data_IF_784565565861
#
_entry.id   IF_784565565861
#
_cell.length_a   1.000
_cell.length_b   1.000
_cell.length_c   1.000
_cell.angle_alpha   90.00
_cell.angle_beta   90.00
_cell.angle_gamma   90.00
#
_symmetry.space_group_name_H-M   'P 1'
#
loop_
_entity.id
_entity.type
_entity.pdbx_description
1 polymer ?
#
# COMPACT_ATOMS: atom_id res chain seq x y z
N UNK A 1 6.94 -13.16 -9.49
CA UNK A 1 6.82 -12.21 -9.37
C UNK A 1 6.82 -11.02 -8.33
N UNK A 2 7.95 -10.53 -8.29
CA UNK A 2 8.84 -10.22 -7.30
C UNK A 2 8.99 -8.83 -6.76
N UNK A 3 7.85 -7.93 -5.99
CA UNK A 3 8.15 -6.58 -5.83
C UNK A 3 9.49 -6.81 -4.95
N UNK A 4 10.52 -6.09 -5.79
CA UNK A 4 12.09 -6.20 -5.20
C UNK A 4 11.64 -5.10 -4.12
N UNK A 5 12.42 -5.89 -2.77
CA UNK A 5 12.18 -4.77 -1.39
C UNK A 5 13.81 -5.32 -1.65
N UNK A 6 14.48 -3.79 -1.76
CA UNK A 6 15.73 -3.53 -1.62
C UNK A 6 16.05 -3.27 -0.46
N UNK A 7 16.50 -4.08 0.11
CA UNK A 7 17.54 -4.07 1.38
C UNK A 7 18.08 -3.16 1.70
N UNK A 8 18.32 -2.05 2.14
CA UNK A 8 19.37 -1.57 2.52
C UNK A 8 20.56 -2.20 4.13
N UNK A 9 21.61 -3.14 2.66
CA UNK A 9 22.75 -3.69 3.96
C UNK A 9 23.73 -2.52 3.75
N UNK A 10 23.75 -2.12 4.72
CA UNK A 10 25.13 -1.62 5.45
C UNK A 10 26.26 -2.25 5.10
N UNK A 11 26.96 -1.67 3.95
CA UNK A 11 28.04 -2.47 3.78
C UNK A 11 29.15 -1.00 4.51
N UNK A 12 29.91 -1.58 5.26
CA UNK A 12 30.92 -1.01 5.89
C UNK A 12 31.93 -1.45 5.03
N UNK A 13 32.76 -0.31 4.80
CA UNK A 13 33.79 -0.74 3.77
C UNK A 13 34.97 -1.15 4.70
N UNK A 14 35.44 -2.31 4.58
CA UNK A 14 36.68 -3.20 5.51
C UNK A 14 37.89 -2.43 4.60
N UNK A 15 38.67 -1.60 5.13
CA UNK A 15 39.43 -0.70 4.44
C UNK A 15 40.78 -2.14 4.18
N UNK A 16 41.05 -2.48 3.28
CA UNK A 16 42.45 -3.31 3.65
C UNK A 16 43.18 -2.83 2.28
N UNK A 17 44.31 -2.31 2.70
CA UNK A 17 45.32 -1.34 1.85
C UNK A 17 45.74 -2.48 0.94
N UNK A 18 45.76 -2.28 -0.33
CA UNK A 18 46.91 -2.72 -1.37
C UNK A 18 48.01 -2.68 -1.41
N UNK A 19 49.17 -3.30 -1.52
CA UNK A 19 50.87 -2.24 -1.62
C UNK A 19 51.12 -1.87 -3.09
N UNK A 20 51.90 -0.71 -2.94
CA UNK A 20 52.72 0.08 -3.74
C UNK A 20 53.38 -0.51 -4.67
N UNK A 21 53.05 -0.52 -5.80
CA UNK A 21 54.12 -0.53 -7.28
C UNK A 21 53.88 0.41 -8.05
N UNK A 22 54.96 1.48 -8.41
CA UNK A 22 54.77 2.68 -9.17
C UNK A 22 54.10 2.25 -10.81
N UNK A 23 53.37 3.27 -11.91
CA UNK A 23 53.38 3.47 -13.11
C UNK A 23 53.59 4.46 -13.80
N UNK A 24 54.65 4.96 -14.01
CA UNK A 24 55.18 6.02 -15.22
C UNK A 24 53.55 6.21 -15.97
N UNK A 25 54.01 8.09 -16.39
CA UNK A 25 52.71 9.16 -16.99
C UNK A 25 52.84 8.02 -18.36
N UNK A 26 51.25 8.70 -18.94
CA UNK A 26 51.53 8.58 -20.90
C UNK A 26 50.02 9.09 -20.80
N UNK A 27 49.69 10.18 -21.70
CA UNK A 27 49.51 10.85 -22.62
C UNK A 27 47.98 10.21 -23.19
N UNK A 28 46.96 11.20 -23.39
CA UNK A 28 45.82 11.35 -24.25
C UNK A 28 45.93 10.74 -25.29
N UNK A 29 44.91 10.54 -26.53
CA UNK A 29 43.86 11.57 -26.99
C UNK A 29 42.49 11.29 -27.45
N UNK A 30 41.77 12.16 -27.33
CA UNK A 30 40.25 12.43 -27.42
C UNK A 30 39.71 12.11 -28.98
N UNK A 31 38.81 11.61 -29.42
CA UNK A 31 38.04 12.14 -30.20
C UNK A 31 36.38 12.61 -30.11
N UNK A 32 35.27 12.96 -31.20
CA UNK A 32 35.04 14.37 -31.16
C UNK A 32 33.38 14.19 -30.62
N UNK A 33 32.87 15.40 -30.97
CA UNK A 33 31.28 15.75 -30.80
C UNK A 33 30.94 15.81 -32.02
N UNK A 34 29.99 15.60 -32.15
CA UNK A 34 28.79 14.85 -32.93
C UNK A 34 27.14 15.17 -32.53
N UNK A 35 26.32 16.22 -32.68
CA UNK A 35 24.63 16.19 -33.05
C UNK A 35 23.76 15.73 -32.45
N UNK A 36 23.27 16.55 -32.06
CA UNK A 36 21.74 16.29 -31.62
C UNK A 36 20.99 16.40 -32.77
N UNK A 37 19.69 15.24 -33.27
CA UNK A 37 18.41 16.04 -33.43
C UNK A 37 17.46 15.05 -33.40
N UNK A 38 16.22 15.54 -33.29
CA UNK A 38 15.08 15.04 -32.25
C UNK A 38 14.12 13.75 -33.57
N UNK A 39 13.66 12.86 -32.48
CA UNK A 39 12.48 12.25 -33.32
C UNK A 39 11.27 12.28 -31.93
N UNK A 40 10.03 13.54 -31.96
CA UNK A 40 9.17 13.37 -31.58
C UNK A 40 7.81 12.54 -32.17
N UNK A 41 7.92 11.38 -31.21
CA UNK A 41 7.00 10.52 -31.82
C UNK A 41 5.48 10.96 -31.41
N UNK A 42 4.72 11.53 -31.76
CA UNK A 42 3.06 11.22 -30.65
C UNK A 42 2.86 9.98 -31.18
N UNK A 43 2.30 9.42 -29.99
CA UNK A 43 1.20 7.87 -29.90
C UNK A 43 0.03 8.58 -29.49
N UNK A 44 -1.09 8.80 -30.55
CA UNK A 44 -2.26 8.80 -30.32
C UNK A 44 -2.62 8.14 -28.97
N UNK A 45 -3.76 9.60 -28.11
CA UNK A 45 -4.89 8.77 -28.14
C UNK A 45 -6.26 7.67 -28.32
N UNK A 46 -6.43 6.41 -27.48
CA UNK A 46 -7.48 5.57 -27.61
C UNK A 46 -7.01 4.33 -26.64
N UNK A 47 -7.12 4.43 -25.65
CA UNK A 47 -7.75 3.95 -24.58
C UNK A 47 -8.18 4.50 -23.48
N UNK A 48 -7.82 5.41 -22.67
CA UNK A 48 -8.59 6.33 -21.89
C UNK A 48 -10.17 6.76 -21.55
N UNK A 49 -11.04 6.23 -22.46
CA UNK A 49 -12.14 6.22 -23.05
C UNK A 49 -13.04 5.13 -22.24
N UNK A 50 -12.83 4.15 -22.10
CA UNK A 50 -13.23 2.75 -21.26
C UNK A 50 -13.32 2.48 -20.10
N UNK A 51 -12.52 3.27 -19.18
CA UNK A 51 -12.45 3.21 -18.21
C UNK A 51 -13.20 3.92 -17.17
N UNK A 52 -13.12 5.19 -17.89
CA UNK A 52 -14.60 6.92 -17.47
C UNK A 52 -15.62 6.50 -17.66
N UNK A 53 -16.30 5.58 -18.25
CA UNK A 53 -17.45 5.57 -18.51
C UNK A 53 -18.32 4.49 -17.22
N UNK A 54 -17.49 3.42 -16.48
CA UNK A 54 -18.57 2.88 -16.13
C UNK A 54 -18.28 3.58 -14.56
N UNK A 55 -17.81 4.87 -14.17
CA UNK A 55 -18.01 5.26 -13.05
C UNK A 55 -18.76 7.11 -13.03
N UNK A 56 -18.93 7.16 -14.30
CA UNK A 56 -19.37 8.54 -14.37
C UNK A 56 -20.58 8.79 -14.58
N UNK A 57 -21.32 7.79 -14.62
CA UNK A 57 -23.41 7.65 -14.55
C UNK A 57 -23.61 7.90 -13.71
N UNK A 58 -23.28 7.60 -12.01
CA UNK A 58 -23.61 8.17 -10.55
C UNK A 58 -23.42 9.34 -10.25
N UNK A 59 -22.72 10.16 -11.41
CA UNK A 59 -22.11 11.85 -11.08
C UNK A 59 -23.42 12.61 -11.34
N UNK A 60 -24.25 12.59 -11.82
CA UNK A 60 -25.44 13.39 -12.83
C UNK A 60 -26.30 13.65 -12.12
N UNK A 61 -26.82 13.13 -10.57
CA UNK A 61 -28.22 13.33 -9.65
C UNK A 61 -27.67 14.70 -8.14
N UNK A 62 -26.99 15.57 -8.14
CA UNK A 62 -27.52 16.53 -7.42
C UNK A 62 -26.61 17.93 -7.76
N UNK A 63 -27.95 18.59 -8.46
CA UNK A 63 -27.66 20.48 -8.35
C UNK A 63 -28.55 20.57 -8.29
N UNK A 64 -28.87 21.54 -7.29
CA UNK A 64 -30.14 22.58 -6.53
C UNK A 64 -30.98 22.47 -5.63
N UNK A 65 -31.32 23.32 -4.50
CA UNK A 65 -31.72 22.61 -3.18
C UNK A 65 -32.82 23.33 -2.96
N UNK A 66 -33.36 23.70 -1.39
CA UNK A 66 -32.80 24.03 -0.24
C UNK A 66 -33.38 23.44 0.82
N UNK A 67 -33.11 23.28 2.47
CA UNK A 67 -33.62 23.54 3.60
C UNK A 67 -34.31 22.44 3.83
N UNK A 68 -33.82 21.89 4.70
CA UNK A 68 -34.58 21.18 6.64
C UNK A 68 -35.54 19.51 6.21
N UNK A 69 -35.52 19.25 7.36
CA UNK A 69 -36.23 18.12 7.73
C UNK A 69 -35.35 16.90 7.88
N UNK A 70 -35.89 15.70 8.36
CA UNK A 70 -35.02 15.17 9.68
C UNK A 70 -34.17 13.76 8.97
N UNK A 71 -32.93 13.43 9.37
CA UNK A 71 -32.74 12.06 9.04
C UNK A 71 -33.26 10.81 9.13
N UNK A 72 -34.10 9.99 8.12
CA UNK A 72 -34.16 9.00 8.33
C UNK A 72 -33.38 8.34 7.17
N UNK A 73 -32.83 7.40 8.42
CA UNK A 73 -31.64 6.20 7.24
C UNK A 73 -32.22 5.76 6.31
N UNK A 74 -31.20 6.01 5.45
CA UNK A 74 -30.95 5.31 4.42
C UNK A 74 -30.63 4.21 4.47
N UNK A 75 -31.69 3.30 2.76
CA UNK A 75 -31.01 1.80 3.23
C UNK A 75 -29.80 1.99 2.51
N UNK A 76 -28.66 1.49 2.86
CA UNK A 76 -27.46 0.99 2.52
C UNK A 76 -27.54 0.38 1.34
N UNK A 77 -27.42 0.00 -0.26
CA UNK A 77 -27.31 -0.25 -1.21
C UNK A 77 -26.64 -1.78 -0.75
N UNK A 78 -26.83 -2.78 -1.46
CA UNK A 78 -26.40 -4.06 -1.31
C UNK A 78 -24.80 -3.69 -2.49
N UNK A 79 -23.68 -3.53 -1.95
CA UNK A 79 -22.31 -3.24 -3.04
C UNK A 79 -22.18 -4.36 -3.40
N UNK A 80 -22.02 -4.01 -4.82
CA UNK A 80 -22.23 -5.32 -5.96
C UNK A 80 -20.64 -6.03 -5.65
N UNK A 81 -21.11 -7.08 -5.52
CA UNK A 81 -19.46 -7.92 -5.62
C UNK A 81 -18.93 -7.76 -6.98
N UNK A 82 -18.22 -7.07 -7.35
CA UNK A 82 -17.44 -6.20 -8.96
C UNK A 82 -15.74 -6.17 -8.11
N UNK A 83 -15.33 -7.02 -8.01
CA UNK A 83 -13.47 -7.08 -7.42
C UNK A 83 -13.31 -8.63 -7.40
N UNK A 84 -11.52 -8.45 -7.57
CA UNK A 84 -11.08 -9.91 -7.13
C UNK A 84 -11.14 -10.00 -5.52
N UNK A 85 -11.22 -10.99 -5.21
CA UNK A 85 -11.02 -11.74 -4.09
C UNK A 85 -10.30 -10.68 -2.79
N UNK A 86 -9.17 -10.51 -3.72
CA UNK A 86 -7.73 -10.41 -2.79
C UNK A 86 -7.80 -8.85 -3.11
N UNK A 87 -7.88 -8.11 -1.92
CA UNK A 87 -7.05 -6.74 -2.07
C UNK A 87 -6.07 -6.12 -1.02
N UNK A 88 -4.73 -4.97 -1.84
CA UNK A 88 -3.72 -4.47 -1.54
C UNK A 88 -3.83 -3.98 -0.31
N UNK A 89 -3.30 -3.99 0.94
CA UNK A 89 -3.66 -2.73 2.01
C UNK A 89 -2.35 -2.04 2.22
N UNK A 90 -2.60 -1.16 3.50
CA UNK A 90 -1.42 -0.74 3.86
C UNK A 90 -0.14 0.18 3.36
N UNK A 91 0.86 -0.47 4.06
CA UNK A 91 2.03 0.90 3.06
C UNK A 91 2.44 -0.01 1.74
N UNK A 92 2.18 -0.98 1.02
CA UNK A 92 2.39 -1.52 -0.28
C UNK A 92 1.25 -0.69 -0.99
N UNK A 93 0.06 -1.10 -0.44
CA UNK A 93 -0.74 0.08 -1.59
C UNK A 93 -0.74 1.30 -1.72
N UNK A 94 -0.13 2.33 -0.54
CA UNK A 94 0.60 3.19 -1.13
C UNK A 94 1.60 3.33 -1.88
N UNK A 95 2.55 2.75 -1.92
CA UNK A 95 3.81 2.02 -2.78
C UNK A 95 3.33 1.92 -4.05
N UNK A 96 2.32 1.62 -4.36
CA UNK A 96 1.67 1.02 -5.85
C UNK A 96 1.24 2.15 -6.41
N UNK A 97 0.87 3.48 -5.79
CA UNK A 97 -0.12 4.84 -5.98
C UNK A 97 0.70 6.02 -5.99
N UNK A 98 1.72 5.80 -4.78
CA UNK A 98 2.27 6.85 -4.31
C UNK A 98 3.97 6.68 -4.84
N UNK A 99 4.71 7.82 -5.67
CA UNK A 99 6.34 7.60 -5.42
C UNK A 99 7.02 8.18 -4.08
N UNK A 100 6.36 8.70 -3.38
CA UNK A 100 6.72 9.57 -1.94
C UNK A 100 6.01 8.67 -1.00
N UNK A 101 5.72 7.58 -0.76
CA UNK A 101 5.14 6.25 -0.45
C UNK A 101 6.64 5.51 0.44
N UNK A 102 6.74 5.91 1.77
CA UNK A 102 7.71 4.82 2.44
C UNK A 102 7.73 3.58 2.06
N UNK A 103 8.90 2.79 2.02
CA UNK A 103 9.11 1.73 1.66
C UNK A 103 8.39 0.75 2.77
N UNK A 104 7.36 -0.26 2.74
CA UNK A 104 6.72 -1.20 3.74
C UNK A 104 7.89 -2.34 3.42
N UNK A 105 7.79 -3.13 4.47
CA UNK A 105 9.01 -4.80 4.61
C UNK A 105 7.46 -5.74 4.45
N UNK A 106 6.11 -5.31 5.05
CA UNK A 106 5.45 -6.40 4.74
C UNK A 106 3.91 -5.90 4.04
N UNK A 107 3.43 -7.10 3.54
CA UNK A 107 2.52 -6.96 2.77
C UNK A 107 0.65 -7.46 3.53
N UNK A 108 0.23 -5.67 3.95
CA UNK A 108 -0.87 -6.28 3.80
C UNK A 108 -2.08 -6.45 2.70
N UNK A 109 -2.68 -7.65 3.63
CA UNK A 109 -3.74 -8.30 1.95
C UNK A 109 -5.43 -8.43 2.94
N UNK A 110 -6.20 -8.02 2.19
CA UNK A 110 -7.57 -7.51 2.11
C UNK A 110 -8.21 -8.86 1.80
N UNK A 111 -9.08 -10.18 2.26
CA UNK A 111 -9.17 -11.20 1.78
C UNK A 111 -11.09 -10.94 1.65
N UNK A 112 -11.80 -10.85 0.62
CA UNK A 112 -13.02 -10.80 0.50
C UNK A 112 -13.73 -12.28 -0.46
N UNK A 113 -13.17 -13.15 -0.53
CA UNK A 113 -13.64 -14.13 -1.67
C UNK A 113 -14.96 -15.00 -0.60
N UNK A 114 -15.57 -15.77 -1.32
CA UNK A 114 -16.91 -16.68 -0.79
C UNK A 114 -16.29 -17.62 0.94
N UNK A 115 -14.80 -17.44 1.38
CA UNK A 115 -14.67 -17.88 2.57
C UNK A 115 -14.33 -17.07 3.54
N UNK A 116 -15.06 -15.84 3.62
CA UNK A 116 -14.58 -14.52 4.60
C UNK A 116 -14.51 -15.06 6.43
N UNK A 117 -14.90 -15.83 6.57
CA UNK A 117 -14.33 -16.44 8.25
C UNK A 117 -13.48 -17.20 8.42
N UNK A 118 -12.83 -18.20 6.89
CA UNK A 118 -11.69 -19.10 7.41
C UNK A 118 -10.58 -18.98 6.62
N UNK A 119 -9.76 -18.84 8.09
CA UNK A 119 -8.23 -18.19 7.75
C UNK A 119 -7.97 -19.29 7.19
N UNK A 120 -7.91 -20.60 7.16
CA UNK A 120 -7.15 -21.67 6.81
C UNK A 120 -7.44 -21.89 5.06
N UNK A 121 -8.88 -21.68 5.02
CA UNK A 121 -9.23 -22.06 3.73
C UNK A 121 -8.60 -20.54 2.58
N UNK A 122 -8.58 -19.74 3.21
CA UNK A 122 -8.25 -18.02 2.36
C UNK A 122 -6.59 -18.23 2.16
N UNK A 123 -5.55 -18.72 3.52
CA UNK A 123 -4.65 -19.34 3.41
C UNK A 123 -4.00 -20.21 2.00
N UNK A 124 -5.14 -21.10 2.10
CA UNK A 124 -4.47 -22.15 1.09
C UNK A 124 -5.39 -21.95 -0.49
N UNK A 125 -6.03 -20.95 -0.67
CA UNK A 125 -6.33 -20.43 -1.52
C UNK A 125 -5.09 -19.62 -2.26
N UNK A 126 -4.42 -18.94 -0.85
CA UNK A 126 -3.51 -17.84 -1.74
C UNK A 126 -2.05 -19.10 -1.91
N UNK A 127 -1.89 -19.88 -0.96
CA UNK A 127 -1.31 -21.30 -1.65
C UNK A 127 -1.20 -21.90 -3.03
N UNK A 128 -2.19 -21.76 -3.45
CA UNK A 128 -2.47 -22.42 -5.15
C UNK A 128 -2.38 -21.33 -6.09
N UNK A 129 -2.49 -20.09 -5.33
CA UNK A 129 -2.79 -18.97 -6.57
C UNK A 129 -0.41 -18.73 -6.70
N UNK A 130 -0.16 -19.02 -5.61
CA UNK A 130 1.53 -18.87 -5.84
C UNK A 130 1.90 -20.11 -6.33
N UNK A 131 1.73 -21.43 -5.64
CA UNK A 131 1.99 -22.31 -6.86
C UNK A 131 1.81 -22.21 -8.38
N UNK A 132 0.34 -22.07 -8.79
CA UNK A 132 -0.04 -21.62 -10.07
C UNK A 132 0.52 -20.51 -10.81
N UNK A 133 2.21 -19.58 -9.85
CA UNK A 133 2.21 -18.81 -10.96
C UNK A 133 3.18 -19.03 -11.49
N UNK A 134 2.68 -18.98 -12.83
CA UNK A 134 3.87 -19.21 -13.97
C UNK A 134 4.61 -18.03 -14.70
N UNK A 135 5.82 -17.33 -13.20
CA UNK A 135 6.12 -16.28 -13.70
C UNK A 135 7.76 -16.43 -14.58
N UNK A 136 8.40 -17.45 -14.93
CA UNK A 136 9.13 -17.46 -15.77
C UNK A 136 10.86 -16.75 -14.98
N UNK A 137 10.57 -15.98 -14.01
CA UNK A 137 11.80 -15.43 -12.91
C UNK A 137 12.16 -16.68 -12.56
N UNK A 138 12.35 -17.88 -11.81
CA UNK A 138 12.98 -18.73 -11.12
C UNK A 138 12.94 -18.34 -9.70
N UNK A 139 11.92 -17.66 -9.51
CA UNK A 139 11.50 -17.34 -8.30
C UNK A 139 10.12 -17.92 -7.62
N UNK A 140 10.60 -18.71 -6.28
CA UNK A 140 9.50 -19.22 -5.98
C UNK A 140 9.13 -18.39 -3.88
N UNK A 141 7.67 -18.71 -4.16
CA UNK A 141 7.55 -18.41 -2.89
C UNK A 141 7.01 -19.64 -1.95
N UNK A 142 7.34 -20.00 -1.16
CA UNK A 142 7.13 -20.45 0.57
C UNK A 142 5.77 -19.95 1.22
N UNK A 143 4.51 -20.31 1.25
CA UNK A 143 3.41 -20.00 2.50
C UNK A 143 3.56 -20.41 3.56
N UNK A 144 3.83 -19.89 4.83
CA UNK A 144 3.73 -20.31 5.42
C UNK A 144 2.78 -20.82 6.53
N UNK A 145 2.43 -21.07 7.77
CA UNK A 145 1.39 -21.67 8.43
C UNK A 145 0.93 -20.14 8.84
N UNK A 146 -0.62 -19.74 9.03
CA UNK A 146 -1.37 -18.64 9.73
C UNK A 146 -0.94 -18.41 11.01
N UNK A 147 -0.49 -17.22 11.56
CA UNK A 147 -0.75 -17.11 12.90
C UNK A 147 -1.87 -16.33 13.17
N UNK A 148 -2.08 -16.36 14.76
CA UNK A 148 -3.07 -15.30 15.14
C UNK A 148 -2.80 -14.17 15.46
N UNK A 149 -3.35 -12.98 14.88
CA UNK A 149 -2.72 -11.88 15.33
C UNK A 149 -3.83 -11.22 16.96
N UNK A 150 -2.51 -11.15 17.77
CA UNK A 150 -3.21 -10.87 18.89
C UNK A 150 -3.85 -9.36 19.38
N UNK A 151 -4.66 -9.88 19.91
CA UNK A 151 -5.63 -8.77 20.05
C UNK A 151 -7.00 -8.96 18.97
N UNK A 152 -7.26 -9.37 17.99
CA UNK A 152 -8.18 -9.47 17.11
C UNK A 152 -9.53 -10.37 17.66
N UNK A 153 -10.27 -10.20 17.30
CA UNK A 153 -11.82 -10.74 17.78
C UNK A 153 -12.56 -12.09 17.20
N UNK A 154 -12.81 -12.47 17.50
CA UNK A 154 -14.33 -13.83 16.34
C UNK A 154 -14.73 -12.54 15.55
N UNK A 155 -15.12 -11.17 15.49
CA UNK A 155 -15.46 -10.53 14.79
C UNK A 155 -14.65 -9.70 13.52
N UNK A 156 -13.23 -10.03 13.83
CA UNK A 156 -12.41 -9.58 12.94
C UNK A 156 -11.85 -10.78 12.47
N UNK A 157 -11.27 -11.78 11.39
CA UNK A 157 -10.32 -12.28 11.53
C UNK A 157 -9.42 -12.22 10.51
N UNK A 158 -8.21 -12.76 11.03
CA UNK A 158 -7.02 -12.27 10.24
C UNK A 158 -5.61 -13.11 10.89
N UNK A 159 -4.52 -13.50 10.33
CA UNK A 159 -3.44 -13.77 10.19
C UNK A 159 -2.34 -13.10 9.87
N UNK A 160 -0.95 -13.73 10.85
CA UNK A 160 0.41 -13.19 10.16
C UNK A 160 0.53 -14.34 9.72
N UNK A 161 1.63 -14.14 8.62
CA UNK A 161 1.93 -15.20 7.29
C UNK A 161 3.56 -15.38 7.39
N UNK A 162 4.26 -16.23 7.50
CA UNK A 162 5.42 -15.73 6.90
C UNK A 162 5.86 -16.15 5.74
N UNK A 163 6.41 -15.53 4.59
CA UNK A 163 6.83 -16.34 3.45
C UNK A 163 8.33 -15.99 3.65
N UNK A 164 8.40 -16.94 2.44
CA UNK A 164 10.10 -17.54 2.06
C UNK A 164 10.28 -17.29 1.05
N UNK A 165 11.13 -16.25 0.28
CA UNK A 165 11.18 -16.17 -1.46
C UNK A 165 12.49 -16.74 -1.62
N UNK A 166 12.91 -17.68 -2.51
CA UNK A 166 13.73 -18.52 -2.92
C UNK A 166 14.24 -17.91 -4.49
N UNK A 167 15.54 -18.33 -4.79
CA UNK A 167 15.88 -18.32 -5.84
C UNK A 167 16.23 -19.62 -6.60
N UNK A 168 16.03 -20.31 -7.26
CA UNK A 168 16.54 -21.62 -6.95
C UNK A 168 16.34 -22.46 -5.70
N UNK A 169 17.77 -22.91 -4.99
CA UNK A 169 17.29 -23.62 -4.08
C UNK A 169 17.82 -22.54 -2.47
N UNK A 170 18.05 -21.36 -3.25
CA UNK A 170 19.04 -20.28 -1.85
C UNK A 170 17.81 -19.47 -1.71
N UNK A 171 17.51 -19.35 0.12
CA UNK A 171 16.39 -18.32 0.29
C UNK A 171 17.26 -17.35 -0.25
N UNK A 172 16.76 -16.29 -0.71
CA UNK A 172 16.95 -14.83 -1.21
C UNK A 172 16.14 -13.86 0.07
N UNK A 173 15.19 -14.10 0.64
CA UNK A 173 14.43 -13.37 1.73
C UNK A 173 13.07 -13.95 2.16
N UNK A 174 12.71 -13.11 3.39
CA UNK A 174 11.56 -13.35 3.98
C UNK A 174 10.81 -12.17 4.55
N UNK A 175 9.43 -12.30 3.99
CA UNK A 175 8.58 -11.09 4.83
C UNK A 175 7.50 -11.77 5.36
N UNK A 176 6.66 -10.81 6.15
CA UNK A 176 5.08 -11.02 6.80
C UNK A 176 4.43 -10.54 5.50
N UNK A 177 2.78 -11.38 5.57
CA UNK A 177 1.77 -11.05 5.06
C UNK A 177 0.94 -11.00 6.22
N UNK A 178 0.44 -9.93 6.30
CA UNK A 178 -0.59 -9.32 7.24
C UNK A 178 -2.30 -9.67 6.87
N UNK A 179 -2.68 -10.67 6.84
CA UNK A 179 -4.12 -11.39 6.46
C UNK A 179 -5.57 -10.69 7.36
N UNK A 180 -5.91 -9.54 6.71
CA UNK A 180 -7.41 -9.12 7.58
C UNK A 180 -8.31 -9.94 6.78
N UNK A 181 -9.49 -10.17 7.76
CA UNK A 181 -10.66 -10.80 6.55
C UNK A 181 -12.08 -9.85 7.24
N UNK A 182 -13.27 -10.49 6.52
CA UNK A 182 -14.17 -9.96 6.92
C UNK A 182 -14.50 -8.01 6.81
N UNK A 183 -13.49 -7.42 6.55
CA UNK A 183 -13.73 -5.94 6.25
C UNK A 183 -14.71 -5.92 5.22
N UNK A 184 -15.54 -5.07 5.34
CA UNK A 184 -16.26 -4.22 4.31
C UNK A 184 -15.92 -2.81 3.28
N UNK A 185 -14.72 -2.63 2.73
CA UNK A 185 -14.65 -1.02 2.48
C UNK A 185 -15.72 -0.36 2.00
N UNK A 186 -15.98 0.71 2.11
CA UNK A 186 -17.18 1.89 1.96
C UNK A 186 -16.41 2.02 0.45
N UNK A 187 -15.52 2.53 0.26
CA UNK A 187 -15.40 2.72 -1.37
C UNK A 187 -15.12 1.76 -2.28
N UNK A 188 -15.17 2.28 -3.59
CA UNK A 188 -15.15 0.99 -4.55
C UNK A 188 -13.38 0.60 -4.37
N UNK A 189 -13.17 -0.50 -4.52
CA UNK A 189 -11.55 -0.98 -4.57
C UNK A 189 -10.75 -0.45 -6.37
N UNK A 190 -9.99 0.39 -5.84
CA UNK A 190 -9.25 0.73 -7.41
C UNK A 190 -8.68 -0.64 -7.96
N UNK A 191 -8.76 -1.23 -9.48
CA UNK A 191 -8.23 -1.81 -10.08
C UNK A 191 -6.91 -1.14 -10.90
N UNK A 192 -6.05 -1.59 -10.37
CA UNK A 192 -4.51 -0.60 -10.85
C UNK A 192 -3.35 -1.28 -11.95
N UNK A 193 -3.35 -1.03 -13.21
CA UNK A 193 -2.08 -1.86 -13.98
C UNK A 193 -1.12 -1.64 -13.10
N UNK A 194 0.14 -2.41 -12.39
CA UNK A 194 1.60 -1.94 -12.41
C UNK A 194 2.15 -1.48 -13.35
N UNK A 195 3.37 -0.80 -13.24
CA UNK A 195 4.12 -0.29 -13.49
C UNK A 195 5.16 -0.71 -13.09
N UNK A 196 6.09 -1.98 -13.56
CA UNK A 196 7.47 -2.27 -13.33
C UNK A 196 8.72 -1.71 -12.96
N UNK A 197 9.29 -1.18 -12.26
CA UNK A 197 10.09 -0.23 -11.95
C UNK A 197 11.47 -0.83 -13.11
N UNK A 198 11.47 -2.40 -13.19
CA UNK A 198 12.37 -3.14 -13.80
C UNK A 198 11.89 -3.80 -14.77
N UNK A 199 11.78 -3.97 -15.97
CA UNK A 199 12.01 -4.29 -17.07
C UNK A 199 12.61 -5.40 -17.80
N UNK A 200 12.61 -6.91 -17.82
CA UNK A 200 13.49 -7.79 -18.37
C UNK A 200 12.95 -7.96 -20.20
N UNK A 201 13.83 -8.02 -20.68
CA UNK A 201 13.40 -8.89 -22.06
C UNK A 201 12.90 -10.14 -22.17
N UNK A 202 11.22 -9.84 -22.40
CA UNK A 202 10.80 -11.82 -22.18
C UNK A 202 9.84 -11.30 -20.90
N UNK A 203 10.00 -10.86 -19.79
CA UNK A 203 9.22 -10.37 -19.20
C UNK A 203 7.34 -10.32 -19.34
N UNK A 204 6.63 -11.57 -18.74
CA UNK A 204 5.06 -10.56 -18.78
C UNK A 204 4.80 -9.57 -18.59
N UNK A 205 3.70 -8.93 -19.34
CA UNK A 205 2.87 -8.11 -18.84
C UNK A 205 2.64 -8.20 -17.80
N UNK A 206 2.95 -7.26 -16.42
CA UNK A 206 2.73 -6.97 -15.38
C UNK A 206 0.94 -7.70 -15.04
N UNK A 207 0.37 -7.78 -14.15
CA UNK A 207 -0.88 -7.94 -13.69
C UNK A 207 -1.48 -6.91 -13.38
N UNK A 208 -3.04 -6.47 -13.56
CA UNK A 208 -3.49 -5.61 -12.52
C UNK A 208 -3.90 -6.37 -11.20
N UNK A 209 -3.69 -4.88 -10.28
CA UNK A 209 -4.17 -5.56 -8.88
C UNK A 209 -5.15 -4.59 -8.26
N UNK A 210 -6.17 -5.44 -7.34
CA UNK A 210 -7.21 -4.46 -6.96
C UNK A 210 -6.44 -4.32 -5.60
N UNK A 211 -6.80 -3.22 -5.39
CA UNK A 211 -6.46 -1.79 -4.57
C UNK A 211 -7.48 -1.34 -3.08
N UNK A 212 -6.68 -1.65 -1.88
CA UNK A 212 -7.64 -1.20 -1.11
C UNK A 212 -8.07 0.19 -1.10
N UNK A 213 -9.42 1.30 -0.95
CA UNK A 213 -9.59 2.34 -1.17
C UNK A 213 -9.10 3.05 -0.39
N UNK A 214 -8.52 4.31 -1.09
CA UNK A 214 -8.13 5.43 0.15
C UNK A 214 -8.86 5.94 0.66
N UNK A 215 -10.32 6.22 0.54
CA UNK A 215 -11.27 6.66 2.07
C UNK A 215 -11.02 5.74 2.91
N UNK A 216 -11.31 4.34 2.56
CA UNK A 216 -10.87 3.30 3.82
C UNK A 216 -9.48 3.26 4.79
N UNK A 217 -8.65 3.75 3.45
CA UNK A 217 -6.93 3.29 3.83
C UNK A 217 -6.80 4.38 4.91
N UNK A 218 -7.29 5.65 4.59
CA UNK A 218 -7.32 7.39 5.33
C UNK A 218 -8.19 6.60 6.92
N UNK A 219 -9.21 6.24 6.56
CA UNK A 219 -10.20 6.12 7.80
C UNK A 219 -8.94 4.70 8.68
N UNK A 220 -8.61 3.94 8.08
CA UNK A 220 -8.00 2.66 8.75
C UNK A 220 -7.05 3.81 9.95
N UNK A 221 -5.75 4.52 9.19
CA UNK A 221 -4.45 5.28 9.87
C UNK A 221 -5.41 5.79 10.57
N UNK A 222 -5.91 6.88 10.23
CA UNK A 222 -6.79 7.66 11.03
C UNK A 222 -7.16 7.37 12.64
N UNK A 223 -8.07 6.39 12.72
CA UNK A 223 -9.09 5.72 13.92
C UNK A 223 -7.43 4.85 14.30
N UNK A 224 -6.16 4.08 13.48
CA UNK A 224 -4.82 3.98 14.86
C UNK A 224 -4.05 4.81 15.01
N UNK A 225 -4.05 6.21 14.15
CA UNK A 225 -3.83 6.94 15.34
C UNK A 225 -4.14 8.07 16.39
N UNK A 226 -5.57 7.55 16.56
CA UNK A 226 -6.20 8.20 17.41
C UNK A 226 -6.89 6.83 18.78
N UNK A 227 -6.52 5.33 18.26
CA UNK A 227 -6.61 4.46 19.76
C UNK A 227 -5.87 4.63 19.81
N UNK A 228 -6.16 3.97 21.51
CA UNK A 228 -5.07 3.41 22.94
C UNK A 228 -5.07 1.95 22.41
N UNK A 229 -3.97 1.62 23.20
CA UNK A 229 -3.54 0.05 23.67
C UNK A 229 -4.62 -0.70 24.86
N UNK A 230 -5.31 -1.47 24.02
CA UNK A 230 -6.03 -1.75 25.17
C UNK A 230 -5.68 -2.83 26.73
N UNK A 231 -4.52 -2.71 27.12
CA UNK A 231 -3.56 -3.04 27.76
C UNK A 231 -3.05 -2.20 28.92
N UNK A 232 -2.44 -1.24 28.12
CA UNK A 232 -1.62 -0.40 28.85
C UNK A 232 -2.47 1.62 29.09
N UNK A 233 -3.57 1.13 28.20
CA UNK A 233 -4.52 2.37 27.64
C UNK A 233 -3.59 3.50 27.16
N UNK A 234 -2.42 3.48 26.91
CA UNK A 234 -1.52 4.30 26.06
C UNK A 234 -1.88 5.09 24.98
N UNK A 235 -1.60 5.72 24.64
CA UNK A 235 -2.05 7.03 23.21
C UNK A 235 -1.06 6.14 21.85
N UNK A 236 -1.55 5.40 21.35
CA UNK A 236 -1.00 4.86 19.91
C UNK A 236 0.14 5.66 19.37
N UNK A 237 1.56 4.87 19.26
CA UNK A 237 2.45 5.43 19.01
C UNK A 237 2.69 4.75 17.32
N UNK A 238 1.75 5.31 16.43
CA UNK A 238 1.77 4.81 15.12
C UNK A 238 2.46 6.10 14.59
N UNK A 239 3.24 6.55 14.74
CA UNK A 239 3.98 7.82 14.02
C UNK A 239 4.04 8.09 12.97
N UNK A 240 4.04 6.70 12.35
CA UNK A 240 4.30 6.59 10.52
C UNK A 240 3.28 6.52 9.67
N UNK A 241 1.80 6.13 10.50
CA UNK A 241 0.52 6.00 9.90
C UNK A 241 0.17 8.04 9.56
N UNK A 242 0.64 8.78 10.12
CA UNK A 242 0.84 10.69 9.65
C UNK A 242 1.92 10.34 9.02
N UNK A 243 2.70 10.14 8.64
CA UNK A 243 3.61 10.30 7.57
C UNK A 243 3.18 9.25 6.44
N UNK A 244 2.35 8.67 6.21
CA UNK A 244 2.09 7.72 4.97
C UNK A 244 0.45 8.83 4.64
N UNK A 245 -0.38 9.60 5.75
CA UNK A 245 -1.49 10.17 5.16
C UNK A 245 -1.17 11.48 4.48
N UNK A 246 0.19 11.99 4.96
CA UNK A 246 0.59 13.06 3.94
C UNK A 246 1.02 13.11 2.36
N UNK A 247 1.54 12.20 1.85
CA UNK A 247 1.40 12.02 0.33
C UNK A 247 -0.35 11.85 0.07
N UNK A 248 -0.86 11.36 0.49
CA UNK A 248 -2.21 10.91 0.26
C UNK A 248 -2.92 12.50 0.24
N UNK A 249 -2.96 12.88 1.14
CA UNK A 249 -4.00 14.44 1.17
C UNK A 249 -3.32 15.32 0.38
N UNK A 250 -1.93 15.49 -0.15
CA UNK A 250 -1.21 16.53 -1.04
C UNK A 250 -0.74 16.49 -2.17
N UNK A 251 -1.25 14.68 -2.62
CA UNK A 251 -1.41 14.67 -4.04
C UNK A 251 -2.29 14.29 -4.69
N UNK A 252 -3.57 13.41 -3.92
CA UNK A 252 -4.70 12.73 -4.29
C UNK A 252 -5.84 14.08 -4.01
N UNK A 253 -6.48 13.99 -5.40
CA UNK A 253 -8.24 14.33 -4.97
C UNK A 253 -8.89 12.88 -4.49
N UNK A 254 -9.69 13.54 -3.14
CA UNK A 254 -10.32 12.53 -2.31
C UNK A 254 -11.82 12.69 -2.29
N UNK A 255 -12.96 11.72 -2.55
CA UNK A 255 -14.16 12.11 -2.28
C UNK A 255 -14.22 12.23 -0.99
N UNK A 256 -14.67 13.62 -0.63
CA UNK A 256 -15.33 14.13 0.74
C UNK A 256 -15.67 12.94 1.46
N UNK A 257 -17.17 12.65 0.75
CA UNK A 257 -18.25 11.98 1.82
C UNK A 257 -18.12 10.63 1.89
N UNK A 258 -16.93 10.00 1.02
CA UNK A 258 -16.72 8.49 0.99
C UNK A 258 -15.81 8.65 2.10
N UNK A 259 -15.22 9.51 2.39
CA UNK A 259 -13.64 9.52 3.68
C UNK A 259 -14.35 9.76 4.62
N UNK A 260 -15.28 10.44 4.88
CA UNK A 260 -16.07 10.71 6.06
C UNK A 260 -16.89 9.81 6.51
N UNK A 261 -17.90 9.16 5.57
CA UNK A 261 -18.19 7.59 5.97
C UNK A 261 -17.49 6.61 6.46
N UNK A 262 -16.32 6.78 5.84
CA UNK A 262 -15.17 5.70 6.45
C UNK A 262 -14.85 5.48 7.81
N UNK A 263 -14.30 6.95 7.76
CA UNK A 263 -13.90 7.57 9.21
C UNK A 263 -14.61 7.27 10.29
N UNK A 264 -16.09 7.40 10.02
CA UNK A 264 -17.01 7.13 10.78
C UNK A 264 -17.50 5.57 11.05
N UNK A 265 -17.54 4.64 10.35
CA UNK A 265 -18.07 3.30 10.19
C UNK A 265 -16.66 2.90 10.95
N UNK A 266 -15.45 2.96 10.27
CA UNK A 266 -13.96 2.13 10.72
C UNK A 266 -13.92 2.79 12.36
N UNK A 267 -14.42 4.46 13.38
CA UNK A 267 -14.30 4.40 14.74
C UNK A 267 -15.48 3.66 15.48
N UNK A 268 -16.59 3.79 14.86
CA UNK A 268 -17.51 3.02 15.21
C UNK A 268 -17.11 1.42 15.44
N UNK A 269 -16.31 1.05 14.62
CA UNK A 269 -15.91 -0.53 14.60
C UNK A 269 -15.04 -0.49 16.21
N UNK A 270 -14.35 0.44 16.11
CA UNK A 270 -13.19 0.52 17.50
C UNK A 270 -14.11 0.88 18.31
N UNK A 271 -14.64 -0.28 19.61
CA UNK A 271 -14.80 -0.10 21.26
C UNK A 271 -13.83 1.36 21.44
N UNK A 272 -15.06 2.04 21.95
CA UNK A 272 -14.65 3.12 22.75
C UNK A 272 -13.81 4.81 21.94
N UNK A 273 -13.24 4.05 20.93
CA UNK A 273 -12.99 5.16 19.76
C UNK A 273 -13.54 6.90 19.64
N UNK A 274 -13.04 7.58 20.05
CA UNK A 274 -13.82 8.90 19.57
C UNK A 274 -13.03 10.18 18.79
N UNK A 275 -12.93 9.95 17.54
CA UNK A 275 -12.47 10.95 16.91
C UNK A 275 -12.72 12.35 17.19
N UNK A 276 -11.33 13.72 16.93
CA UNK A 276 -11.80 14.50 17.62
C UNK A 276 -12.36 15.13 15.67
N UNK A 277 -12.98 16.71 16.43
CA UNK A 277 -13.96 16.97 15.12
C UNK A 277 -12.50 17.95 14.52
N UNK A 278 -11.14 17.92 14.48
CA UNK A 278 -9.98 18.59 13.67
C UNK A 278 -9.15 17.73 14.38
N UNK A 279 -8.06 17.38 13.24
CA UNK A 279 -6.97 16.58 13.65
C UNK A 279 -6.12 17.48 13.94
N UNK A 280 -5.71 16.97 15.49
CA UNK A 280 -4.69 17.31 16.47
C UNK A 280 -3.71 16.28 17.06
N UNK A 281 -2.65 17.23 17.74
CA UNK A 281 -1.68 15.57 18.02
C UNK A 281 -2.33 14.85 18.76
N UNK A 282 -2.40 13.26 18.55
CA UNK A 282 -3.14 12.43 19.63
C UNK A 282 -2.59 12.06 20.78
N UNK A 283 -1.29 12.58 21.18
CA UNK A 283 -0.42 12.60 22.92
C UNK A 283 0.91 13.31 22.92
N UNK A 284 0.99 13.50 23.83
CA UNK A 284 3.09 13.98 24.41
C UNK A 284 4.00 13.87 23.22
N UNK A 285 3.79 12.54 22.68
CA UNK A 285 4.76 11.67 22.52
C UNK A 285 5.26 12.15 20.80
N UNK A 286 3.49 12.48 20.68
CA UNK A 286 3.66 12.14 18.93
C UNK A 286 4.56 13.36 18.11
N UNK A 287 4.73 15.00 18.52
CA UNK A 287 5.63 15.35 17.86
C UNK A 287 6.74 14.87 17.67
N UNK A 288 8.15 14.34 18.94
CA UNK A 288 9.01 13.95 18.79
C UNK A 288 8.95 12.90 17.95
N UNK A 289 8.13 11.73 18.18
CA UNK A 289 7.92 10.47 17.37
C UNK A 289 7.94 10.88 15.93
N UNK A 290 7.17 11.78 15.49
CA UNK A 290 6.65 11.88 13.78
C UNK A 290 7.78 12.53 13.15
N UNK A 291 8.45 13.48 13.88
CA UNK A 291 9.70 14.01 13.43
C UNK A 291 10.99 13.21 13.36
N UNK A 292 10.94 12.51 14.02
CA UNK A 292 11.69 11.36 14.10
C UNK A 292 11.66 10.27 12.75
N UNK A 293 10.28 9.45 12.68
CA UNK A 293 9.78 8.92 11.43
C UNK A 293 9.75 9.60 10.00
N UNK A 294 9.68 10.81 9.79
CA UNK A 294 9.41 11.65 9.24
C UNK A 294 10.89 11.70 8.58
N UNK A 295 12.00 11.83 9.12
CA UNK A 295 13.25 12.12 8.77
C UNK A 295 13.82 10.43 8.27
N UNK A 296 13.33 9.59 8.53
CA UNK A 296 13.67 8.05 8.07
C UNK A 296 12.53 7.86 6.38
N UNK A 297 11.76 8.64 6.02
CA UNK A 297 10.68 8.73 4.83
C UNK A 297 11.18 9.23 3.84
N UNK A 298 10.34 9.30 2.94
CA UNK A 298 10.85 9.87 1.41
C UNK A 298 10.49 11.28 1.65
N UNK A 299 9.35 11.73 2.63
CA UNK A 299 8.68 12.84 2.33
C UNK A 299 9.81 13.79 2.53
N UNK A 300 9.08 15.25 1.85
CA UNK A 300 10.18 16.44 1.64
C UNK A 300 10.08 16.70 3.31
N UNK A 301 11.70 17.27 3.81
CA UNK A 301 11.62 17.80 4.63
C UNK A 301 11.06 19.34 5.50
N UNK A 302 10.10 19.71 3.91
CA UNK A 302 9.07 20.99 4.90
C UNK A 302 7.74 20.32 5.40
N UNK A 303 7.49 18.96 5.01
CA UNK A 303 6.43 18.45 5.40
C UNK A 303 7.00 16.99 6.54
N UNK A 304 7.98 17.53 7.04
CA UNK A 304 8.57 16.91 7.97
C UNK A 304 8.77 17.25 9.63
#
# INVERSE_FOLDING_TARGET
MTVCLVEKTKLTPTVSSPPTVPRRLNRQPRPPSGTALPHRAVVSGRSQRSAEKRCSEVRARHRRGPAGVPVRSLPVPPLRRTGRPWLVKGGTNLLIRLPAARFSMDIDLLYRGDATDDVDEAVDELRRLVANGEDGDHIRFEIGDPKPIAGQTEHQPGANIKVDGFVGSRLFGTFPIDLSMKLRPIACADLVQLDPIITLPGDPEPPEVSLYPLPDQIADKVCAMYGTYRTTNEVSSRYHDLVDLVPIITTTALDGAETMLALHEEAARRTGLKLPGRMTSPGPTWEAGYRNTARQSPLDPRDA
#
